data_IF_190557212300
#
_entry.id   IF_190557212300
#
_cell.length_a   1.000
_cell.length_b   1.000
_cell.length_c   1.000
_cell.angle_alpha   90.00
_cell.angle_beta   90.00
_cell.angle_gamma   90.00
#
_symmetry.space_group_name_H-M   'P 1'
#
loop_
_entity.id
_entity.type
_entity.pdbx_description
1 polymer ?
#
# COMPACT_ATOMS: atom_id res chain seq x y z
N UNK A 1 45.38 -11.46 49.46
CA UNK A 1 43.99 -11.69 49.68
C UNK A 1 43.42 -10.62 48.19
N UNK A 2 44.03 -9.26 48.17
CA UNK A 2 43.21 -8.52 47.04
C UNK A 2 43.75 -8.87 45.72
N UNK A 3 44.69 -9.84 45.35
CA UNK A 3 45.08 -10.27 43.94
C UNK A 3 44.19 -11.34 43.27
N UNK A 4 43.55 -11.78 44.25
CA UNK A 4 42.67 -13.16 43.81
C UNK A 4 41.48 -12.19 43.34
N UNK A 5 40.98 -11.54 44.20
CA UNK A 5 39.59 -10.72 44.20
C UNK A 5 39.95 -10.17 42.59
N UNK A 6 40.75 -9.49 42.31
CA UNK A 6 40.97 -8.85 40.96
C UNK A 6 40.90 -9.68 40.15
N UNK A 7 41.21 -11.21 40.19
CA UNK A 7 41.53 -11.84 39.45
C UNK A 7 40.20 -12.53 39.00
N UNK A 8 39.06 -12.67 40.01
CA UNK A 8 38.15 -13.47 39.99
C UNK A 8 37.12 -12.52 38.92
N UNK A 9 36.80 -11.28 39.40
CA UNK A 9 36.22 -10.08 38.70
C UNK A 9 36.87 -9.81 37.21
N UNK A 10 38.04 -10.08 36.88
CA UNK A 10 38.14 -10.06 35.59
C UNK A 10 37.43 -11.44 34.77
N UNK A 11 37.73 -12.39 35.53
CA UNK A 11 37.34 -13.55 34.69
C UNK A 11 35.61 -13.55 34.72
N UNK A 12 34.69 -13.25 35.29
CA UNK A 12 33.71 -12.93 35.26
C UNK A 12 33.05 -11.86 34.39
N UNK A 13 34.13 -10.71 33.98
CA UNK A 13 33.74 -9.87 33.22
C UNK A 13 34.01 -10.45 31.89
N UNK A 14 35.26 -10.87 31.85
CA UNK A 14 35.41 -11.56 30.47
C UNK A 14 34.30 -12.85 29.88
N UNK A 15 33.56 -13.62 31.12
CA UNK A 15 32.94 -14.56 30.71
C UNK A 15 31.60 -13.42 30.33
N UNK A 16 31.26 -12.89 30.83
CA UNK A 16 29.52 -12.08 30.33
C UNK A 16 29.97 -11.16 28.68
N UNK A 17 31.26 -10.47 28.79
CA UNK A 17 31.47 -10.21 27.17
C UNK A 17 31.40 -11.45 26.22
N UNK A 18 31.84 -12.27 26.45
CA UNK A 18 31.84 -13.42 25.46
C UNK A 18 30.66 -14.22 24.96
N UNK A 19 29.28 -14.12 25.93
CA UNK A 19 27.94 -15.06 25.54
C UNK A 19 27.26 -13.75 24.94
N UNK A 20 27.41 -13.48 23.41
CA UNK A 20 26.38 -12.70 22.73
C UNK A 20 26.01 -13.97 22.17
N UNK A 21 24.55 -14.50 22.54
CA UNK A 21 23.65 -15.47 21.81
C UNK A 21 23.12 -15.09 21.02
N UNK A 22 23.49 -15.19 19.73
CA UNK A 22 22.67 -14.90 18.18
C UNK A 22 21.27 -15.48 18.10
N UNK A 23 20.24 -15.29 18.21
CA UNK A 23 18.83 -15.18 17.62
C UNK A 23 19.30 -15.64 16.36
N UNK A 24 18.92 -16.77 15.65
CA UNK A 24 18.90 -17.81 14.51
C UNK A 24 17.16 -17.24 14.03
N UNK A 25 17.49 -16.54 12.83
CA UNK A 25 16.16 -16.40 12.12
C UNK A 25 16.08 -17.32 11.21
N UNK A 26 15.15 -17.93 11.56
CA UNK A 26 15.07 -18.83 10.66
C UNK A 26 13.37 -18.47 10.30
N UNK A 27 13.14 -18.96 9.12
CA UNK A 27 12.06 -18.49 8.13
C UNK A 27 11.92 -17.60 7.19
N UNK A 28 12.50 -17.06 6.20
CA UNK A 28 12.11 -16.81 5.27
C UNK A 28 10.85 -17.83 4.12
N UNK A 29 9.58 -17.42 4.62
CA UNK A 29 9.08 -18.57 4.24
C UNK A 29 8.62 -18.07 2.84
N UNK A 30 8.68 -18.70 1.40
CA UNK A 30 8.54 -18.07 -0.14
C UNK A 30 7.32 -17.30 -0.36
N UNK A 31 7.66 -16.15 -0.39
CA UNK A 31 6.41 -15.47 -1.14
C UNK A 31 6.43 -16.26 -2.82
N UNK A 32 5.86 -17.37 -3.01
CA UNK A 32 5.58 -17.80 -4.50
C UNK A 32 4.47 -16.57 -5.11
N UNK A 33 5.65 -15.29 -5.57
CA UNK A 33 4.69 -14.75 -6.48
C UNK A 33 4.38 -15.70 -7.59
N UNK A 34 3.02 -15.61 -7.85
CA UNK A 34 2.21 -16.25 -8.41
C UNK A 34 2.18 -14.94 -9.86
N UNK A 35 3.38 -14.82 -10.71
CA UNK A 35 3.59 -14.15 -11.56
C UNK A 35 2.22 -14.12 -12.54
N UNK A 36 1.13 -14.05 -12.99
CA UNK A 36 -0.16 -14.77 -14.04
C UNK A 36 0.42 -13.98 -14.79
N UNK A 37 1.57 -14.79 -15.27
CA UNK A 37 1.99 -14.53 -16.95
C UNK A 37 1.03 -14.39 -18.01
N UNK A 38 0.78 -13.52 -18.91
CA UNK A 38 -0.05 -13.48 -19.70
C UNK A 38 0.45 -14.09 -20.79
N UNK A 39 -0.64 -15.07 -21.58
CA UNK A 39 0.19 -16.04 -22.23
C UNK A 39 0.12 -15.05 -23.67
N UNK A 40 1.32 -15.20 -23.88
CA UNK A 40 2.29 -14.51 -24.74
C UNK A 40 2.11 -15.40 -26.15
N UNK A 41 1.91 -15.60 -26.79
CA UNK A 41 2.05 -16.43 -28.08
C UNK A 41 3.45 -16.10 -28.87
N UNK A 42 3.92 -17.50 -29.45
CA UNK A 42 4.99 -17.82 -29.96
C UNK A 42 5.80 -16.72 -30.55
N UNK A 43 5.24 -15.51 -30.85
CA UNK A 43 5.27 -14.56 -31.56
C UNK A 43 5.26 -13.37 -30.93
N UNK A 44 5.55 -13.37 -29.37
CA UNK A 44 5.34 -12.33 -28.79
C UNK A 44 4.27 -11.40 -28.66
N UNK A 45 3.00 -11.49 -29.38
CA UNK A 45 2.26 -10.90 -29.27
C UNK A 45 0.93 -11.08 -28.14
N UNK A 46 0.74 -9.99 -27.73
CA UNK A 46 -0.60 -9.85 -26.66
C UNK A 46 -1.86 -10.27 -26.96
N UNK A 47 -2.41 -11.62 -26.89
CA UNK A 47 -3.45 -11.56 -27.10
C UNK A 47 -4.92 -11.06 -26.51
N UNK A 48 -5.56 -10.57 -27.11
CA UNK A 48 -6.82 -9.54 -26.60
C UNK A 48 -7.68 -10.86 -26.31
N UNK A 49 -8.09 -10.03 -25.06
CA UNK A 49 -9.34 -11.19 -24.44
C UNK A 49 -10.32 -11.02 -25.09
N UNK A 50 -10.17 -12.45 -26.00
CA UNK A 50 -11.89 -12.50 -26.39
C UNK A 50 -13.04 -12.66 -25.52
N UNK A 51 -13.85 -11.68 -25.16
CA UNK A 51 -14.48 -11.80 -24.19
C UNK A 51 -15.64 -12.24 -25.44
N UNK A 52 -16.08 -13.80 -25.50
CA UNK A 52 -17.65 -14.22 -26.31
C UNK A 52 -17.97 -12.98 -27.04
N UNK A 53 -18.11 -13.55 -28.43
CA UNK A 53 -18.94 -14.52 -29.03
C UNK A 53 -20.39 -13.62 -29.66
N UNK A 54 -20.67 -12.86 -30.77
CA UNK A 54 -20.82 -12.28 -31.17
C UNK A 54 -22.72 -13.38 -32.03
N UNK A 55 -23.72 -13.38 -31.53
CA UNK A 55 -24.60 -13.80 -32.00
C UNK A 55 -25.58 -12.89 -32.10
N UNK A 56 -25.25 -12.57 -33.92
CA UNK A 56 -25.88 -12.09 -34.52
C UNK A 56 -27.44 -12.30 -34.56
N UNK A 57 -28.39 -11.66 -33.77
CA UNK A 57 -30.18 -11.81 -34.20
C UNK A 57 -30.35 -11.12 -35.54
N UNK A 58 -31.86 -11.91 -35.95
CA UNK A 58 -32.13 -11.64 -37.01
C UNK A 58 -32.45 -10.52 -37.35
N UNK A 59 -33.11 -10.14 -38.69
CA UNK A 59 -33.16 -8.54 -38.92
C UNK A 59 -35.02 -8.23 -38.62
N UNK A 60 -35.71 -8.05 -37.34
CA UNK A 60 -36.75 -7.10 -37.14
C UNK A 60 -36.64 -6.93 -35.38
N UNK A 61 -36.55 -7.10 -35.12
CA UNK A 61 -36.79 -6.86 -33.42
C UNK A 61 -36.63 -5.49 -33.11
N UNK A 62 -37.73 -4.10 -32.64
CA UNK A 62 -36.86 -3.45 -32.49
C UNK A 62 -35.72 -2.64 -31.41
N UNK A 63 -34.64 -2.26 -32.01
CA UNK A 63 -33.54 -2.25 -31.42
C UNK A 63 -33.59 -0.57 -30.59
N UNK A 64 -34.14 -0.83 -28.66
CA UNK A 64 -34.70 0.31 -28.61
C UNK A 64 -32.88 1.39 -28.88
N UNK A 65 -33.35 2.78 -29.28
CA UNK A 65 -32.19 3.66 -29.76
C UNK A 65 -31.52 4.16 -28.84
N UNK A 66 -30.46 3.70 -27.96
CA UNK A 66 -29.48 4.30 -27.38
C UNK A 66 -28.89 3.07 -26.79
N UNK A 67 -28.15 2.69 -27.88
CA UNK A 67 -26.50 1.88 -28.16
C UNK A 67 -25.78 3.18 -27.95
N UNK A 68 -25.68 3.76 -26.32
CA UNK A 68 -24.44 4.77 -26.47
C UNK A 68 -23.33 3.75 -26.28
N UNK A 69 -22.41 4.26 -27.46
CA UNK A 69 -20.97 3.96 -27.46
C UNK A 69 -19.99 4.93 -26.68
N UNK A 70 -19.10 4.50 -25.65
CA UNK A 70 -18.54 5.73 -24.59
C UNK A 70 -17.17 5.05 -25.59
N UNK A 71 -16.25 6.61 -24.89
CA UNK A 71 -15.03 7.02 -25.62
C UNK A 71 -14.30 5.58 -24.75
N UNK A 72 -13.59 5.40 -25.17
CA UNK A 72 -12.00 4.19 -24.68
C UNK A 72 -11.14 4.64 -23.84
N UNK A 73 -11.63 5.82 -22.79
CA UNK A 73 -10.94 6.67 -22.15
C UNK A 73 -10.45 5.96 -20.76
N UNK A 74 -9.74 5.90 -19.77
CA UNK A 74 -8.93 5.46 -18.95
C UNK A 74 -8.89 6.05 -17.86
N UNK A 75 -9.58 5.78 -15.81
CA UNK A 75 -9.03 7.12 -15.56
C UNK A 75 -8.26 5.95 -14.57
N UNK A 76 -7.08 6.49 -14.36
CA UNK A 76 -6.08 5.70 -13.31
C UNK A 76 -7.06 6.18 -11.66
N UNK A 77 -6.74 4.81 -11.06
CA UNK A 77 -7.56 4.68 -9.75
C UNK A 77 -6.08 5.20 -8.87
N UNK A 78 -6.82 5.72 -7.40
CA UNK A 78 -5.13 5.83 -6.11
C UNK A 78 -4.60 4.59 -6.41
N UNK A 79 -5.23 3.18 -6.38
CA UNK A 79 -4.43 2.19 -5.95
C UNK A 79 -3.69 1.83 -6.87
N UNK A 80 -3.70 2.37 -8.52
CA UNK A 80 -2.66 2.17 -9.84
C UNK A 80 -3.86 1.50 -10.56
N UNK A 81 -4.69 0.75 -10.08
CA UNK A 81 -5.60 0.33 -10.93
C UNK A 81 -6.47 1.82 -12.27
N UNK A 82 -7.20 1.16 -13.43
CA UNK A 82 -7.74 1.87 -14.31
C UNK A 82 -9.29 1.54 -14.42
N UNK A 83 -9.92 2.46 -14.10
CA UNK A 83 -11.36 2.13 -14.77
C UNK A 83 -11.58 3.10 -15.90
N UNK A 84 -12.27 2.38 -16.77
CA UNK A 84 -13.50 2.89 -17.87
C UNK A 84 -14.07 3.61 -17.63
N UNK A 85 -15.33 4.66 -18.74
CA UNK A 85 -16.43 4.83 -18.75
C UNK A 85 -17.29 3.77 -18.84
N UNK A 86 -18.85 3.88 -17.97
CA UNK A 86 -19.67 3.00 -18.31
C UNK A 86 -20.98 3.84 -18.34
N UNK A 87 -21.69 3.11 -19.64
CA UNK A 87 -22.61 3.70 -20.06
C UNK A 87 -24.27 3.87 -19.29
N UNK A 88 -25.29 4.75 -19.24
CA UNK A 88 -25.33 5.50 -20.52
C UNK A 88 -25.52 7.24 -20.16
N UNK A 89 -24.96 7.36 -19.24
CA UNK A 89 -23.72 8.50 -19.19
C UNK A 89 -22.69 8.76 -19.26
N UNK A 90 -21.64 7.89 -19.64
CA UNK A 90 -20.55 7.61 -19.81
C UNK A 90 -19.58 8.46 -19.14
N UNK A 91 -19.77 8.01 -17.73
CA UNK A 91 -19.49 8.34 -16.71
C UNK A 91 -17.89 7.65 -16.41
N UNK A 92 -16.91 7.62 -15.71
CA UNK A 92 -15.92 6.71 -14.99
C UNK A 92 -16.87 6.09 -14.10
N UNK A 93 -16.29 4.39 -13.93
CA UNK A 93 -16.83 3.44 -13.16
C UNK A 93 -16.05 3.86 -11.87
N UNK A 94 -17.04 3.28 -10.95
CA UNK A 94 -16.30 3.67 -9.38
C UNK A 94 -14.81 2.77 -9.34
N UNK A 95 -13.93 3.29 -8.73
CA UNK A 95 -12.28 2.60 -8.34
C UNK A 95 -13.06 1.35 -7.74
N UNK A 96 -11.98 0.08 -7.78
CA UNK A 96 -11.84 -0.77 -6.54
C UNK A 96 -11.70 -0.08 -5.30
N UNK A 97 -12.58 -0.71 -4.90
CA UNK A 97 -12.29 -0.24 -2.78
C UNK A 97 -11.29 -1.52 -2.61
N UNK A 98 -9.62 -1.36 -3.02
CA UNK A 98 -8.76 -1.77 -2.27
C UNK A 98 -8.19 -1.59 -1.25
N UNK A 99 -8.85 -2.21 -0.22
CA UNK A 99 -8.46 -2.32 1.32
C UNK A 99 -7.06 -1.95 1.66
N UNK A 100 -6.37 -1.10 1.41
CA UNK A 100 -5.16 -1.13 1.41
C UNK A 100 -4.70 -1.05 2.97
N UNK A 101 -3.28 -2.19 3.37
CA UNK A 101 -3.38 -2.36 4.25
C UNK A 101 -2.48 -0.98 5.59
N UNK A 102 -4.02 -0.84 6.27
CA UNK A 102 -3.43 0.46 7.18
C UNK A 102 -2.44 0.36 8.45
N UNK A 103 -1.11 0.81 8.06
CA UNK A 103 -0.19 0.91 8.77
C UNK A 103 -0.29 1.94 9.99
N UNK A 104 -0.65 1.44 11.11
CA UNK A 104 -0.54 2.62 12.86
C UNK A 104 0.77 2.74 13.01
N UNK A 105 1.04 3.75 13.73
CA UNK A 105 2.12 4.23 13.71
C UNK A 105 2.39 3.71 15.43
N UNK A 106 3.38 3.05 15.58
CA UNK A 106 3.57 2.56 16.71
C UNK A 106 4.93 3.62 17.63
N UNK A 107 5.30 3.57 18.88
CA UNK A 107 6.16 4.55 19.35
C UNK A 107 7.44 4.36 18.86
N UNK A 108 7.78 3.30 18.30
CA UNK A 108 9.01 2.93 18.20
C UNK A 108 9.37 4.05 16.73
N UNK A 109 8.52 3.77 15.87
CA UNK A 109 8.33 4.69 14.20
C UNK A 109 8.06 5.57 14.82
N UNK A 110 7.62 6.21 15.84
CA UNK A 110 7.02 7.82 16.17
C UNK A 110 8.53 8.33 16.62
N UNK A 111 9.28 7.92 17.60
CA UNK A 111 10.57 7.84 17.87
C UNK A 111 12.20 7.59 16.92
N UNK A 112 11.81 7.17 16.01
CA UNK A 112 12.73 7.48 14.79
C UNK A 112 13.77 8.68 14.46
N UNK A 113 14.54 8.63 15.00
CA UNK A 113 15.60 10.00 14.84
C UNK A 113 15.87 10.14 13.29
N UNK A 114 15.66 9.26 12.59
CA UNK A 114 15.94 9.32 11.02
C UNK A 114 15.42 8.73 10.61
N UNK A 115 15.11 9.21 9.01
CA UNK A 115 14.03 8.54 7.84
C UNK A 115 15.54 8.19 6.54
N UNK A 116 15.15 7.04 6.04
CA UNK A 116 16.32 7.32 4.69
C UNK A 116 15.37 8.42 4.05
N UNK A 117 16.26 8.79 3.18
CA UNK A 117 15.56 9.76 1.92
C UNK A 117 14.66 9.00 0.78
N UNK A 118 13.67 8.01 1.01
CA UNK A 118 13.13 7.37 0.19
C UNK A 118 11.96 7.69 -0.33
N UNK A 119 11.99 7.68 -1.59
CA UNK A 119 10.61 8.85 -2.08
C UNK A 119 9.50 7.34 -2.12
N UNK A 120 8.27 7.28 -1.37
CA UNK A 120 7.37 6.13 -1.67
C UNK A 120 6.21 7.21 -0.80
N UNK A 121 5.56 7.67 -1.22
CA UNK A 121 4.53 8.10 -0.75
C UNK A 121 3.59 7.67 -0.25
N UNK A 122 2.97 8.49 1.40
CA UNK A 122 2.17 7.20 1.64
C UNK A 122 0.46 8.62 2.29
N UNK A 123 -0.53 8.34 2.64
CA UNK A 123 -1.48 9.16 3.25
C UNK A 123 -1.42 9.00 4.38
N UNK A 124 -1.38 9.77 5.05
CA UNK A 124 -1.26 9.33 6.87
C UNK A 124 -2.54 10.27 7.38
N UNK A 125 -3.37 9.91 8.21
CA UNK A 125 -4.30 10.82 9.07
C UNK A 125 -3.25 11.51 10.41
N UNK A 126 -3.09 12.29 10.20
CA UNK A 126 -2.98 13.57 11.40
C UNK A 126 -4.17 13.74 12.43
N UNK A 127 -3.83 13.62 13.77
CA UNK A 127 -4.90 14.25 14.60
C UNK A 127 -4.11 15.48 14.82
N UNK A 128 -5.01 16.50 14.43
CA UNK A 128 -5.36 17.69 14.70
C UNK A 128 -5.59 18.07 16.14
N UNK A 129 -5.37 19.18 16.69
CA UNK A 129 -6.35 19.45 18.43
C UNK A 129 -7.02 20.47 17.61
N UNK A 130 -8.34 20.40 16.75
CA UNK A 130 -9.38 21.42 17.17
C UNK A 130 -9.86 22.05 17.84
N UNK A 131 -9.92 23.43 18.44
CA UNK A 131 -10.88 24.26 19.22
C UNK A 131 -12.46 24.09 19.15
N UNK A 132 -13.01 22.77 17.99
CA UNK A 132 -14.45 22.66 18.45
C UNK A 132 -14.22 20.68 18.59
N UNK A 133 -14.79 20.73 19.39
CA UNK A 133 -14.77 18.71 19.37
C UNK A 133 -16.17 18.08 18.57
N UNK A 134 -16.13 16.99 17.92
CA UNK A 134 -15.04 15.77 18.09
C UNK A 134 -13.84 16.55 16.90
N UNK A 135 -12.29 16.06 16.40
CA UNK A 135 -12.33 16.38 15.29
C UNK A 135 -11.48 15.08 14.58
N UNK A 136 -12.28 15.02 13.37
CA UNK A 136 -11.67 13.60 12.66
C UNK A 136 -10.47 14.29 11.76
N UNK A 137 -8.95 13.11 12.21
CA UNK A 137 -7.90 13.08 11.60
C UNK A 137 -8.35 13.60 10.14
N UNK A 138 -7.28 14.09 9.98
CA UNK A 138 -7.13 15.22 7.97
C UNK A 138 -6.39 13.77 7.52
N UNK A 139 -6.31 13.74 6.56
CA UNK A 139 -5.54 12.67 5.75
C UNK A 139 -4.09 13.78 5.24
N UNK A 140 -2.76 13.37 5.39
CA UNK A 140 -1.95 14.43 4.99
C UNK A 140 -0.94 13.89 4.09
N UNK A 141 -0.28 14.00 2.56
CA UNK A 141 0.54 13.23 2.17
C UNK A 141 2.17 13.47 2.70
N UNK A 142 2.87 12.44 3.12
CA UNK A 142 4.08 12.12 3.50
C UNK A 142 5.29 11.40 2.41
N UNK A 143 6.45 11.48 2.33
CA UNK A 143 7.20 11.16 1.31
C UNK A 143 7.24 9.94 1.72
N UNK A 144 7.58 9.05 2.93
CA UNK A 144 7.52 8.09 3.26
C UNK A 144 6.92 7.17 4.56
N UNK A 145 6.64 6.09 4.71
CA UNK A 145 5.89 5.86 6.11
C UNK A 145 6.81 6.20 7.34
N UNK A 146 8.00 6.23 7.12
CA UNK A 146 8.86 6.63 8.10
C UNK A 146 8.92 8.36 8.37
N UNK A 147 9.07 9.02 7.24
CA UNK A 147 8.61 10.15 7.55
C UNK A 147 7.18 10.80 8.09
N UNK A 148 6.20 10.15 7.88
CA UNK A 148 5.12 10.18 8.04
C UNK A 148 4.46 9.92 10.04
N UNK A 149 5.30 8.70 10.10
CA UNK A 149 5.32 8.38 11.41
C UNK A 149 6.15 9.04 12.42
N UNK A 150 7.47 9.70 11.93
CA UNK A 150 8.25 10.39 12.41
C UNK A 150 7.47 12.09 13.21
N UNK A 151 6.54 12.51 12.40
CA UNK A 151 5.87 13.63 12.30
C UNK A 151 5.15 13.73 13.44
N UNK A 152 4.65 13.29 14.51
CA UNK A 152 4.77 12.60 15.77
C UNK A 152 3.18 12.97 16.33
N UNK A 153 2.23 13.46 15.52
CA UNK A 153 0.51 14.04 15.13
C UNK A 153 -0.11 12.39 14.15
N UNK A 154 0.71 11.67 13.77
CA UNK A 154 0.08 10.96 12.80
C UNK A 154 -0.36 9.81 13.12
N UNK A 155 -1.27 9.07 12.95
CA UNK A 155 -1.79 7.99 14.36
C UNK A 155 -1.44 6.71 13.42
N UNK A 156 -1.71 6.53 11.66
CA UNK A 156 -1.44 5.79 10.90
C UNK A 156 -1.40 6.44 9.36
N UNK A 157 -0.76 5.27 8.61
CA UNK A 157 -0.74 6.17 7.67
C UNK A 157 -1.30 4.62 6.33
N UNK A 158 -1.46 4.78 5.16
CA UNK A 158 -1.82 3.91 4.20
C UNK A 158 -0.87 4.15 2.94
N UNK A 159 -0.29 3.36 2.05
CA UNK A 159 0.64 3.39 1.23
C UNK A 159 -0.63 4.35 -0.14
N UNK A 160 0.41 5.44 -0.88
CA UNK A 160 0.14 6.00 -1.72
C UNK A 160 -0.25 7.21 -1.16
N UNK A 161 -0.49 8.28 -2.11
CA UNK A 161 -0.90 10.09 -1.97
C UNK A 161 -2.00 10.05 -1.55
N UNK A 162 -2.63 11.02 -0.73
CA UNK A 162 -4.05 11.08 -0.04
C UNK A 162 -5.14 12.04 -1.23
N UNK A 163 -4.34 11.87 -2.94
CA UNK A 163 -5.03 12.33 -4.14
C UNK A 163 -6.24 11.26 -3.98
N UNK A 164 -7.71 11.28 -3.08
CA UNK A 164 -8.52 10.02 -3.42
C UNK A 164 -9.17 10.04 -1.42
N UNK A 165 -8.68 10.46 -1.21
CA UNK A 165 -9.62 10.46 0.31
C UNK A 165 -10.32 11.49 0.78
N UNK A 166 -11.76 11.31 0.01
CA UNK A 166 -12.94 11.81 0.70
C UNK A 166 -13.64 11.10 1.91
N UNK A 167 -13.30 11.92 3.30
CA UNK A 167 -13.78 11.37 4.39
C UNK A 167 -15.17 12.06 4.01
N UNK A 168 -16.09 10.72 4.27
CA UNK A 168 -17.56 10.30 4.03
C UNK A 168 -18.08 10.81 5.22
#
# INVERSE_FOLDING_TARGET
MGLLIVLAIAVVILVWQNTVVVPEIDSISSVTATTTVPEVNTNGELLPATSGGETLPLPNEAVDDDIKVCTMDAKQCPDGSYVGRVGPSCVFADCPIVTAPVVVCTDTMKNAKACPAIYAPVCGLVEIQCITTPCDPIPETFSSGCSACSWGNVISYTAGACAGFTPE
#
